data_IF_364552006288
#
_entry.id   IF_364552006288
#
_cell.length_a   1.000
_cell.length_b   1.000
_cell.length_c   1.000
_cell.angle_alpha   90.00
_cell.angle_beta   90.00
_cell.angle_gamma   90.00
#
_symmetry.space_group_name_H-M   'P 1'
#
loop_
_entity.id
_entity.type
_entity.pdbx_description
1 polymer ?
#
# COMPACT_ATOMS: atom_id res chain seq x y z
N UNK A 1 -14.44 0.28 13.16
CA UNK A 1 -14.72 1.01 13.83
C UNK A 1 -13.43 2.31 13.11
N UNK A 2 -13.08 3.08 12.08
CA UNK A 2 -12.16 3.86 11.60
C UNK A 2 -11.58 4.40 12.72
N UNK A 3 -10.45 4.60 12.84
CA UNK A 3 -9.38 5.68 14.21
C UNK A 3 -9.18 7.12 13.47
N UNK A 4 -9.61 6.81 12.52
CA UNK A 4 -9.34 8.36 12.01
C UNK A 4 -10.31 9.13 11.74
N UNK A 5 -11.86 8.76 11.63
CA UNK A 5 -12.54 9.70 11.59
C UNK A 5 -14.03 8.80 12.55
N UNK A 6 -13.88 7.94 13.30
CA UNK A 6 -14.90 7.24 14.20
C UNK A 6 -16.06 6.55 13.36
N UNK A 7 -16.09 6.31 12.26
CA UNK A 7 -17.15 5.74 11.73
C UNK A 7 -17.28 4.29 11.78
N UNK A 8 -18.03 4.09 11.77
CA UNK A 8 -18.75 2.53 11.79
C UNK A 8 -18.67 1.35 10.82
N UNK A 9 -18.01 0.53 10.62
CA UNK A 9 -18.63 -0.11 9.47
C UNK A 9 -18.98 -1.75 9.60
N UNK A 10 -19.99 -2.68 9.38
CA UNK A 10 -19.93 -3.95 9.51
C UNK A 10 -18.96 -5.09 9.38
N UNK A 11 -18.02 -4.53 8.27
CA UNK A 11 -17.21 -5.14 8.04
C UNK A 11 -15.38 -4.75 7.69
N UNK A 12 -14.72 -5.26 8.04
CA UNK A 12 -13.25 -5.03 8.11
C UNK A 12 -12.80 -4.81 7.21
N UNK A 13 -13.30 -5.73 5.23
CA UNK A 13 -12.88 -5.19 4.25
C UNK A 13 -13.25 -3.47 4.12
N UNK A 14 -14.46 -3.62 4.69
CA UNK A 14 -15.29 -2.42 4.41
C UNK A 14 -14.90 -1.07 4.86
N UNK A 15 -13.60 -1.39 6.39
CA UNK A 15 -13.29 -0.03 7.20
C UNK A 15 -12.21 -0.46 6.57
N UNK A 16 -11.21 -1.30 5.64
CA UNK A 16 -10.02 -1.21 5.14
C UNK A 16 -10.29 -0.26 3.80
N UNK A 17 -11.45 -0.52 3.10
CA UNK A 17 -11.38 0.45 1.82
C UNK A 17 -11.85 2.04 2.22
N UNK A 18 -12.25 1.94 3.19
CA UNK A 18 -12.53 3.37 4.35
C UNK A 18 -11.24 3.75 4.48
N UNK A 19 -10.32 3.01 5.51
CA UNK A 19 -9.02 4.20 5.84
C UNK A 19 -8.44 4.78 4.24
N UNK A 20 -8.16 3.69 3.22
CA UNK A 20 -7.14 4.15 2.18
C UNK A 20 -7.91 5.41 1.45
N UNK A 21 -9.23 6.22 1.52
CA UNK A 21 -9.59 7.27 1.36
C UNK A 21 -8.83 8.07 1.97
N UNK A 22 -8.70 7.98 3.57
CA UNK A 22 -8.07 8.81 4.56
C UNK A 22 -6.61 9.38 4.19
N UNK A 23 -6.02 8.06 3.36
CA UNK A 23 -4.74 8.46 3.15
C UNK A 23 -4.32 8.34 1.71
N UNK A 24 -5.29 9.32 0.75
CA UNK A 24 -5.21 8.98 -1.05
C UNK A 24 -4.97 8.16 -1.39
N UNK A 25 -5.01 6.78 -0.98
CA UNK A 25 -3.83 5.40 -0.98
C UNK A 25 -4.65 4.65 -2.15
N UNK A 26 -4.40 4.86 -3.48
CA UNK A 26 -4.94 4.29 -4.73
C UNK A 26 -3.67 3.11 -4.75
N UNK A 27 -4.30 2.05 -4.37
CA UNK A 27 -2.77 0.80 -4.51
C UNK A 27 -3.12 0.24 -5.71
N UNK A 28 -4.34 0.44 -6.45
CA UNK A 28 -4.67 -0.32 -7.85
C UNK A 28 -4.36 0.24 -9.10
N UNK A 29 -3.20 -0.02 -9.36
CA UNK A 29 -2.70 0.25 -10.19
C UNK A 29 -2.80 -0.01 -12.01
N UNK A 30 -3.56 0.90 -13.06
CA UNK A 30 -3.65 0.05 -14.17
C UNK A 30 -2.24 -0.16 -15.29
N UNK A 31 -1.64 -1.35 -14.89
CA UNK A 31 -0.35 -1.94 -15.84
C UNK A 31 -0.41 -1.41 -17.21
N UNK A 32 -1.23 -0.66 -18.02
CA UNK A 32 -0.80 0.26 -19.44
C UNK A 32 -1.08 1.47 -19.20
N UNK A 33 -1.37 1.83 -17.93
CA UNK A 33 -1.51 3.72 -18.23
C UNK A 33 -1.00 3.96 -16.69
N UNK A 34 -0.92 5.80 -16.22
CA UNK A 34 -0.63 5.72 -15.24
C UNK A 34 -2.11 6.24 -14.10
N UNK A 35 -2.93 5.69 -14.19
CA UNK A 35 -4.08 5.87 -13.31
C UNK A 35 -4.17 4.57 -12.02
N UNK A 36 -4.75 5.20 -11.26
CA UNK A 36 -4.35 4.66 -9.76
C UNK A 36 -6.16 4.76 -8.87
N UNK A 37 -6.38 3.32 -8.44
CA UNK A 37 -7.74 3.04 -8.46
C UNK A 37 -7.83 2.68 -6.79
N UNK A 38 -9.05 2.76 -6.12
CA UNK A 38 -9.15 2.17 -5.09
C UNK A 38 -9.56 0.83 -4.86
N UNK A 39 -9.99 0.90 -5.60
CA UNK A 39 -10.47 -0.84 -5.82
C UNK A 39 -10.00 -1.83 -7.00
N UNK A 40 -9.54 -2.60 -6.74
CA UNK A 40 -9.58 -3.57 -7.90
C UNK A 40 -11.06 -3.57 -8.90
N UNK A 41 -11.90 -3.72 -8.50
CA UNK A 41 -13.27 -3.71 -9.16
C UNK A 41 -13.01 -1.98 -10.10
N UNK A 42 -12.68 -1.36 -9.53
CA UNK A 42 -12.29 0.32 -10.18
C UNK A 42 -11.91 0.03 -11.37
N UNK A 43 -10.31 -0.30 -10.68
CA UNK A 43 -9.52 -0.70 -12.06
C UNK A 43 -10.01 -1.68 -13.37
N UNK A 44 -10.20 -2.32 -12.79
CA UNK A 44 -10.95 -3.33 -14.12
C UNK A 44 -12.17 -3.15 -15.14
N UNK A 45 -12.60 -2.16 -14.19
CA UNK A 45 -13.94 -1.56 -15.16
C UNK A 45 -13.19 -0.16 -16.13
N UNK A 46 -12.43 0.26 -15.42
CA UNK A 46 -11.36 0.97 -16.38
C UNK A 46 -10.85 0.41 -17.60
N UNK A 47 -9.87 -0.76 -17.07
CA UNK A 47 -9.14 -1.47 -17.90
C UNK A 47 -10.13 -1.92 -19.21
N UNK A 48 -11.59 -2.43 -18.67
CA UNK A 48 -12.45 -3.18 -19.80
C UNK A 48 -13.19 -1.57 -20.68
N UNK A 49 -13.33 -0.91 -20.30
CA UNK A 49 -13.68 0.79 -21.10
C UNK A 49 -12.64 1.26 -21.50
N UNK A 50 -11.15 1.84 -21.53
CA UNK A 50 -9.98 1.35 -22.25
C UNK A 50 -9.07 0.22 -22.66
N UNK A 51 -9.77 -0.80 -22.95
CA UNK A 51 -9.04 -1.59 -23.40
C UNK A 51 -7.67 -1.83 -23.26
N UNK A 52 -7.35 -1.96 -21.71
CA UNK A 52 -6.07 -2.29 -20.83
C UNK A 52 -6.18 -3.59 -20.88
N UNK A 53 -4.51 -4.30 -21.55
CA UNK A 53 -4.62 -5.30 -21.19
C UNK A 53 -3.78 -5.91 -20.05
N UNK A 54 -3.74 -6.89 -18.77
CA UNK A 54 -2.62 -6.95 -18.01
C UNK A 54 -1.98 -8.89 -18.03
N UNK A 55 -1.14 -8.64 -18.33
CA UNK A 55 -0.22 -10.33 -17.86
C UNK A 55 -0.13 -9.77 -16.00
N UNK A 56 -0.70 -10.75 -15.61
CA UNK A 56 -0.87 -10.94 -14.15
C UNK A 56 0.54 -10.83 -13.56
N UNK A 57 1.19 -9.84 -13.36
CA UNK A 57 2.48 -9.74 -12.77
C UNK A 57 2.34 -10.09 -11.23
N UNK A 58 2.95 -10.67 -10.54
CA UNK A 58 3.04 -10.93 -8.78
C UNK A 58 2.24 -10.22 -7.96
N UNK A 59 1.26 -10.27 -7.45
CA UNK A 59 0.64 -9.60 -6.25
C UNK A 59 1.50 -9.39 -5.15
N UNK A 60 2.25 -8.21 -5.11
CA UNK A 60 3.33 -7.93 -3.72
C UNK A 60 2.02 -6.98 -3.13
N UNK A 61 1.71 -7.71 -1.58
CA UNK A 61 1.04 -6.83 -0.55
C UNK A 61 2.00 -5.62 -0.51
N UNK A 62 1.53 -4.43 -0.18
CA UNK A 62 2.27 -3.04 -0.27
C UNK A 62 2.82 -2.99 1.55
N UNK A 63 2.05 -3.44 2.39
CA UNK A 63 2.03 -3.97 4.01
C UNK A 63 3.61 -4.51 3.56
N UNK A 64 3.86 -5.55 3.07
CA UNK A 64 5.08 -6.00 3.05
C UNK A 64 5.79 -5.49 2.30
N UNK A 65 5.83 -4.30 1.28
CA UNK A 65 6.92 -3.67 0.47
C UNK A 65 7.21 -2.31 1.53
N UNK A 66 6.38 -1.98 2.22
CA UNK A 66 6.67 -0.90 3.27
C UNK A 66 7.47 -1.26 4.44
N UNK A 67 7.14 -2.91 4.97
CA UNK A 67 8.03 -3.12 5.92
C UNK A 67 9.85 -3.82 5.24
N UNK A 68 9.58 -4.06 3.53
CA UNK A 68 10.42 -4.36 3.57
C UNK A 68 11.84 -3.61 2.93
N UNK A 69 11.21 -1.69 2.92
CA UNK A 69 11.48 -0.81 2.57
C UNK A 69 12.19 -0.20 3.72
N UNK A 70 11.26 -0.43 5.10
CA UNK A 70 12.22 0.45 6.50
C UNK A 70 13.16 -0.54 6.67
N UNK A 71 13.03 -1.88 6.66
CA UNK A 71 13.99 -2.70 7.29
C UNK A 71 15.38 -2.61 5.93
N UNK A 72 14.85 -2.39 5.03
CA UNK A 72 16.41 -2.09 4.28
C UNK A 72 17.21 -0.71 4.92
N UNK A 73 16.09 0.37 4.43
CA UNK A 73 16.65 1.72 5.58
C UNK A 73 17.14 1.55 6.85
N UNK A 74 16.78 0.79 7.66
CA UNK A 74 17.40 0.33 9.00
C UNK A 74 18.71 -0.32 8.85
N UNK A 75 19.09 -1.50 7.79
CA UNK A 75 19.91 -2.00 7.69
C UNK A 75 21.02 -1.29 7.17
N UNK A 76 20.50 -0.01 6.31
CA UNK A 76 21.21 0.79 5.87
C UNK A 76 22.48 1.91 6.70
N UNK A 77 21.08 1.97 7.47
CA UNK A 77 21.30 2.87 8.95
C UNK A 77 22.51 2.34 9.70
N UNK A 78 21.89 1.28 10.07
CA UNK A 78 22.94 0.18 10.97
C UNK A 78 24.32 0.16 10.26
N UNK A 79 24.52 -0.29 8.92
CA UNK A 79 25.37 0.04 8.24
C UNK A 79 26.60 0.92 8.67
N UNK A 80 25.86 2.30 8.30
CA UNK A 80 26.60 3.65 8.38
C UNK A 80 26.81 3.93 9.87
N UNK A 81 26.51 3.77 10.42
CA UNK A 81 26.32 4.08 12.26
C UNK A 81 26.88 2.94 13.06
N UNK A 82 26.73 1.73 12.71
CA UNK A 82 27.29 0.51 13.24
C UNK A 82 26.20 0.16 14.30
N UNK A 83 25.89 -0.86 14.97
CA UNK A 83 24.88 -1.60 15.17
C UNK A 83 25.13 -1.16 16.90
N UNK A 84 25.86 -1.35 17.76
CA UNK A 84 25.95 -0.79 18.87
C UNK A 84 25.70 0.66 19.26
N UNK A 85 26.01 1.23 18.36
CA UNK A 85 25.85 2.89 18.55
C UNK A 85 24.09 3.15 18.40
N UNK A 86 23.49 2.30 17.64
CA UNK A 86 21.79 2.58 17.24
C UNK A 86 20.94 2.31 18.50
N UNK A 87 21.41 0.87 19.00
CA UNK A 87 20.86 0.20 19.75
C UNK A 87 20.85 0.66 21.26
N UNK A 88 22.20 1.62 21.54
CA UNK A 88 22.22 2.39 23.17
C UNK A 88 21.54 3.45 23.16
N UNK A 89 21.01 3.86 22.14
CA UNK A 89 20.05 5.14 22.36
C UNK A 89 18.84 5.47 22.54
N UNK A 90 18.58 4.38 23.51
CA UNK A 90 16.99 4.23 23.88
C UNK A 90 16.73 4.78 24.81
#
# INVERSE_FOLDING_TARGET
MCSLCGKKFPFEQALRVHIHQHLLYRKYECGSCTKLFYTEVERDAHCKEKEHFHKFGVKFSPYCELYVNQLLKDAEYIAMYGIDNVVTQR
#
